data_IF_977587207144
#
_entry.id   IF_977587207144
#
_cell.length_a   1.000
_cell.length_b   1.000
_cell.length_c   1.000
_cell.angle_alpha   90.00
_cell.angle_beta   90.00
_cell.angle_gamma   90.00
#
_symmetry.space_group_name_H-M   'P 1'
#
loop_
_entity.id
_entity.type
_entity.pdbx_description
1 polymer ?
#
# COMPACT_ATOMS: atom_id res chain seq x y z
N UNK A 1 4.74 -2.62 28.64
CA UNK A 1 4.89 -2.21 27.70
C UNK A 1 6.42 -2.89 26.90
N UNK A 2 6.26 -3.35 26.24
CA UNK A 2 7.13 -4.29 25.17
C UNK A 2 6.98 -3.30 23.93
N UNK A 3 8.38 -2.82 23.95
CA UNK A 3 8.65 -2.12 22.04
C UNK A 3 8.25 -3.10 20.83
N UNK A 4 7.42 -2.62 20.04
CA UNK A 4 7.25 -3.58 18.88
C UNK A 4 8.00 -3.44 18.15
N UNK A 5 8.94 -2.71 17.97
CA UNK A 5 10.25 -1.99 17.38
C UNK A 5 11.26 -2.71 17.60
N UNK A 6 12.40 -1.91 17.11
CA UNK A 6 13.69 -1.81 17.72
C UNK A 6 14.38 -0.63 16.99
N UNK A 7 15.19 0.28 17.54
CA UNK A 7 16.11 0.97 16.66
C UNK A 7 17.18 0.33 16.24
N UNK A 8 17.52 0.76 14.73
CA UNK A 8 18.55 0.26 13.53
C UNK A 8 19.07 1.54 13.28
N UNK A 9 20.10 1.53 12.56
CA UNK A 9 21.13 2.30 11.57
C UNK A 9 20.84 2.23 10.12
N UNK A 10 20.61 2.85 9.28
CA UNK A 10 21.07 2.35 7.95
C UNK A 10 21.61 1.53 7.80
N UNK A 11 23.17 1.33 8.22
CA UNK A 11 24.07 0.30 7.84
C UNK A 11 23.17 -1.48 8.74
N UNK A 12 22.74 -1.48 9.43
CA UNK A 12 22.36 -2.34 9.69
C UNK A 12 21.53 -3.02 9.09
N UNK A 13 19.92 -2.23 8.60
CA UNK A 13 19.53 -2.29 7.03
C UNK A 13 19.81 -2.85 6.56
N UNK A 14 20.91 -2.17 5.66
CA UNK A 14 21.68 -2.44 4.78
C UNK A 14 22.62 -3.41 4.52
N UNK A 15 23.08 -4.00 5.49
CA UNK A 15 23.88 -5.26 6.02
C UNK A 15 23.05 -6.45 5.90
N UNK A 16 21.39 -6.62 6.21
CA UNK A 16 20.73 -7.46 5.82
C UNK A 16 20.15 -7.68 4.57
N UNK A 17 19.99 -6.26 3.93
CA UNK A 17 19.45 -6.26 2.57
C UNK A 17 20.47 -6.98 1.25
N UNK A 18 21.97 -6.77 1.95
CA UNK A 18 22.86 -6.86 1.03
C UNK A 18 22.97 -8.84 1.19
N UNK A 19 22.51 -9.45 2.08
CA UNK A 19 22.36 -10.70 2.23
C UNK A 19 21.83 -11.67 0.98
N UNK A 20 21.09 -10.86 0.09
CA UNK A 20 19.63 -11.25 -1.15
C UNK A 20 20.20 -10.60 -1.88
N UNK A 21 21.24 -9.86 -2.42
CA UNK A 21 21.32 -9.16 -3.45
C UNK A 21 21.71 -10.16 -4.59
N UNK A 22 22.42 -11.93 -4.35
CA UNK A 22 22.26 -12.73 -4.98
C UNK A 22 21.04 -13.45 -5.61
N UNK A 23 19.74 -12.95 -4.74
CA UNK A 23 18.62 -13.57 -5.19
C UNK A 23 17.77 -11.78 -5.94
N UNK A 24 18.23 -11.00 -6.06
CA UNK A 24 17.48 -9.92 -6.87
C UNK A 24 18.17 -9.89 -7.72
N UNK A 25 19.67 -10.11 -7.95
CA UNK A 25 20.27 -10.20 -9.61
C UNK A 25 19.78 -10.89 -10.49
N UNK A 26 19.12 -12.49 -9.89
CA UNK A 26 18.23 -13.51 -10.52
C UNK A 26 16.82 -13.37 -11.24
N UNK A 27 16.39 -12.53 -9.87
CA UNK A 27 15.08 -12.56 -9.85
C UNK A 27 14.29 -11.32 -11.03
N UNK A 28 15.28 -10.00 -10.91
CA UNK A 28 15.00 -8.59 -11.59
C UNK A 28 14.29 -7.89 -10.19
N UNK A 29 14.37 -9.53 -9.18
CA UNK A 29 13.54 -7.91 -7.94
C UNK A 29 14.21 -7.15 -7.23
N UNK A 30 13.87 -6.59 -6.20
CA UNK A 30 14.58 -5.48 -4.94
C UNK A 30 14.25 -5.39 -3.70
N UNK A 31 13.95 -3.87 -2.92
CA UNK A 31 13.90 -4.19 -1.55
C UNK A 31 12.17 -3.55 -1.87
N UNK A 32 11.25 -3.56 -1.18
CA UNK A 32 10.40 -3.67 -0.49
C UNK A 32 9.88 -2.54 0.90
N UNK A 33 10.20 -1.38 0.95
CA UNK A 33 9.94 -0.51 2.30
C UNK A 33 8.18 -0.88 2.70
N UNK A 34 8.32 -1.58 3.76
CA UNK A 34 6.93 -1.53 4.37
C UNK A 34 6.22 -1.57 5.74
N UNK A 35 5.25 -1.70 6.44
CA UNK A 35 5.66 -2.08 7.99
C UNK A 35 4.26 -1.38 8.69
N UNK A 36 4.42 -0.09 9.26
CA UNK A 36 3.78 0.77 9.38
C UNK A 36 2.99 1.56 8.30
N UNK A 37 3.80 2.83 8.42
CA UNK A 37 3.72 3.73 7.20
C UNK A 37 5.34 4.06 6.80
N UNK A 38 5.97 3.70 5.82
CA UNK A 38 7.27 4.20 5.53
C UNK A 38 8.01 5.47 5.72
N UNK A 39 6.41 6.34 4.68
CA UNK A 39 6.76 7.61 4.31
C UNK A 39 6.48 8.42 6.21
N UNK A 40 6.01 7.78 7.69
CA UNK A 40 6.09 8.47 8.49
C UNK A 40 7.48 8.90 9.12
N UNK A 41 8.81 7.88 8.67
CA UNK A 41 10.13 7.84 8.93
C UNK A 41 10.92 8.56 7.81
N UNK A 42 10.27 9.99 7.23
CA UNK A 42 11.14 10.29 5.76
C UNK A 42 12.33 10.37 5.29
N UNK A 43 13.48 10.70 6.38
CA UNK A 43 14.52 10.59 6.41
C UNK A 43 15.63 9.70 6.96
N UNK A 44 15.00 8.91 7.75
CA UNK A 44 14.99 7.28 7.31
C UNK A 44 15.09 6.61 5.83
N UNK A 45 13.63 6.63 5.53
CA UNK A 45 13.76 6.28 4.53
C UNK A 45 14.27 6.49 2.90
N UNK A 46 14.58 7.83 3.18
CA UNK A 46 15.40 8.32 2.29
C UNK A 46 16.89 7.95 2.11
N UNK A 47 16.92 7.94 3.48
CA UNK A 47 18.84 7.59 3.71
C UNK A 47 18.89 6.05 2.88
N UNK A 48 17.79 4.66 3.02
CA UNK A 48 17.99 3.86 2.39
C UNK A 48 17.39 3.11 1.28
N UNK A 49 16.81 4.62 0.82
CA UNK A 49 16.19 4.12 -0.97
C UNK A 49 17.74 5.13 -1.43
N UNK A 50 18.12 5.97 -1.07
CA UNK A 50 19.70 6.05 -1.68
C UNK A 50 20.87 4.83 -1.32
N UNK A 51 20.66 4.32 -0.16
CA UNK A 51 21.66 3.50 -0.17
C UNK A 51 21.98 2.08 -1.02
N UNK A 52 20.37 2.14 -0.98
CA UNK A 52 19.37 0.72 -2.16
C UNK A 52 19.75 1.44 -3.65
N UNK A 53 19.94 2.55 -4.03
CA UNK A 53 19.97 3.10 -5.06
C UNK A 53 21.18 2.73 -5.71
N UNK A 54 22.35 3.05 -5.02
CA UNK A 54 24.08 3.22 -5.16
C UNK A 54 24.13 1.64 -5.57
N UNK A 55 23.59 0.67 -4.79
CA UNK A 55 23.25 -0.82 -5.48
C UNK A 55 22.60 -1.25 -6.29
N UNK A 56 22.03 -1.00 -6.98
CA UNK A 56 21.68 -0.43 -8.26
C UNK A 56 20.42 -1.71 -8.11
N UNK A 57 19.47 -1.72 -6.92
CA UNK A 57 18.27 -2.23 -6.61
C UNK A 57 17.37 -1.70 -6.79
N UNK A 58 16.19 -2.46 -7.12
CA UNK A 58 14.47 -1.86 -7.28
C UNK A 58 13.67 -1.19 -6.35
N UNK A 59 13.51 -0.44 -5.77
CA UNK A 59 13.44 0.56 -4.71
C UNK A 59 11.63 0.48 -4.86
N UNK A 60 10.62 -0.65 -3.97
CA UNK A 60 9.61 -0.12 -3.76
C UNK A 60 9.38 0.67 -2.90
N UNK A 61 8.08 1.17 -2.46
CA UNK A 61 7.60 1.82 -1.13
C UNK A 61 6.01 1.27 -1.16
N UNK A 62 5.87 0.68 -0.35
CA UNK A 62 4.12 -0.42 0.16
C UNK A 62 3.24 1.16 1.38
N UNK A 63 2.91 2.02 0.89
CA UNK A 63 2.27 3.03 1.55
C UNK A 63 0.80 2.87 1.43
N UNK A 64 0.19 4.02 2.44
CA UNK A 64 -1.19 4.47 2.31
C UNK A 64 -1.55 5.46 1.51
N UNK A 65 -0.22 6.08 1.27
CA UNK A 65 -0.13 7.44 0.98
C UNK A 65 -1.20 8.60 2.07
N UNK A 66 -0.92 8.74 2.92
CA UNK A 66 -1.82 9.13 4.00
C UNK A 66 -0.22 10.29 4.83
N UNK A 67 0.03 10.88 3.75
CA UNK A 67 1.53 11.72 4.55
C UNK A 67 1.16 13.11 3.65
N UNK A 68 1.78 14.44 4.21
CA UNK A 68 2.60 15.76 3.59
C UNK A 68 3.12 15.67 2.38
N UNK A 69 2.22 16.29 1.39
CA UNK A 69 2.66 16.31 0.06
C UNK A 69 4.53 16.48 -0.26
N UNK A 70 4.69 17.02 0.26
CA UNK A 70 5.88 17.32 0.70
C UNK A 70 7.13 16.78 0.92
N UNK A 71 6.92 15.60 1.87
CA UNK A 71 7.31 14.20 2.24
C UNK A 71 6.95 13.37 0.33
N UNK A 72 6.46 13.73 0.01
CA UNK A 72 6.20 12.47 -1.01
C UNK A 72 7.00 13.32 -2.00
N UNK A 73 7.43 14.49 -2.58
CA UNK A 73 7.80 15.46 -3.21
C UNK A 73 9.60 15.15 -3.16
N UNK A 74 9.66 15.01 -1.74
CA UNK A 74 11.38 15.04 -1.37
C UNK A 74 11.62 13.30 -1.82
N UNK A 75 10.80 12.50 -2.06
CA UNK A 75 11.17 11.28 -2.20
C UNK A 75 10.68 10.23 -3.51
N UNK A 76 10.02 10.98 -4.19
CA UNK A 76 9.80 10.40 -5.61
C UNK A 76 10.76 10.24 -6.38
N UNK A 77 12.05 10.95 -6.72
CA UNK A 77 13.32 10.53 -7.61
C UNK A 77 13.72 8.98 -6.99
N UNK A 78 13.82 9.22 -5.61
CA UNK A 78 14.59 7.47 -5.60
C UNK A 78 13.83 6.48 -5.04
N UNK A 79 12.45 6.53 -5.41
CA UNK A 79 11.37 5.25 -5.51
C UNK A 79 10.87 4.49 -6.90
N UNK A 80 11.06 3.54 -7.18
CA UNK A 80 11.41 3.01 -8.28
C UNK A 80 9.56 2.50 -8.69
N UNK A 81 8.81 1.99 -7.22
CA UNK A 81 7.26 1.89 -7.53
C UNK A 81 6.93 2.25 -6.32
N UNK A 82 5.79 2.49 -6.38
CA UNK A 82 4.57 2.57 -5.37
C UNK A 82 3.67 1.34 -5.35
N UNK A 83 3.43 1.05 -4.25
CA UNK A 83 2.14 -0.19 -3.69
C UNK A 83 1.56 0.52 -3.27
N UNK A 84 0.64 1.32 -3.67
CA UNK A 84 -0.37 2.11 -3.20
C UNK A 84 -1.97 1.66 -2.58
N UNK A 85 -2.28 2.07 -1.15
CA UNK A 85 -3.61 1.46 -0.71
C UNK A 85 -4.62 2.32 -1.08
N UNK A 86 -5.63 1.88 -1.98
CA UNK A 86 -6.86 2.66 -1.75
C UNK A 86 -8.08 1.94 -0.84
N UNK A 87 -8.95 2.42 0.18
CA UNK A 87 -9.49 1.48 0.82
C UNK A 87 -10.90 1.80 0.82
N UNK A 88 -11.59 3.28 0.75
CA UNK A 88 -12.83 3.74 0.50
C UNK A 88 -12.79 4.82 0.11
N UNK A 89 -13.75 5.20 -1.22
CA UNK A 89 -13.82 6.39 -1.41
C UNK A 89 -14.56 7.54 -1.21
N UNK A 90 -15.96 6.72 -0.31
CA UNK A 90 -16.36 7.43 0.33
C UNK A 90 -15.72 8.42 1.61
N UNK A 91 -15.89 9.65 1.94
CA UNK A 91 -14.80 10.58 3.12
C UNK A 91 -14.99 10.14 4.15
N UNK A 92 -16.59 10.29 4.53
CA UNK A 92 -16.95 10.07 6.13
C UNK A 92 -16.52 8.38 6.05
N UNK A 93 -17.50 7.57 5.73
CA UNK A 93 -17.37 6.07 5.71
C UNK A 93 -15.35 5.70 5.79
N UNK A 94 -15.03 6.36 5.60
CA UNK A 94 -12.81 6.58 5.42
C UNK A 94 -12.43 6.80 6.85
N UNK A 95 -12.88 8.25 7.07
CA UNK A 95 -13.05 8.63 8.24
C UNK A 95 -13.07 7.92 9.50
N UNK A 96 -14.45 7.12 8.91
CA UNK A 96 -15.13 6.38 10.31
C UNK A 96 -14.14 4.75 10.58
N UNK A 97 -13.79 4.38 9.37
CA UNK A 97 -13.04 2.94 9.73
C UNK A 97 -11.27 3.37 10.26
N UNK A 98 -10.89 4.57 9.19
CA UNK A 98 -9.13 4.73 9.61
C UNK A 98 -8.65 5.73 10.37
N UNK A 99 -9.87 6.64 11.15
CA UNK A 99 -9.76 8.20 11.80
C UNK A 99 -9.53 9.07 10.78
N UNK A 100 -9.06 9.10 9.51
CA UNK A 100 -9.10 9.83 8.92
C UNK A 100 -9.67 10.28 7.71
N UNK A 101 -9.57 11.26 6.71
CA UNK A 101 -10.22 11.44 5.49
C UNK A 101 -9.23 11.33 4.43
N UNK A 102 -10.07 10.55 3.47
CA UNK A 102 -9.16 10.17 2.18
C UNK A 102 -8.37 11.41 1.04
N UNK A 103 -8.76 12.20 1.21
CA UNK A 103 -9.10 13.62 0.68
C UNK A 103 -7.20 13.80 0.42
N UNK A 104 -6.38 13.68 1.20
CA UNK A 104 -4.93 13.31 1.18
C UNK A 104 -4.03 12.28 0.53
N UNK A 105 -4.79 11.43 0.42
CA UNK A 105 -4.89 9.94 -0.02
C UNK A 105 -4.80 9.87 -1.37
N UNK A 106 -6.00 10.76 -2.35
CA UNK A 106 -6.46 10.71 -3.52
C UNK A 106 -5.63 11.79 -4.34
N UNK A 107 -5.40 13.28 -3.25
CA UNK A 107 -4.41 14.15 -3.54
C UNK A 107 -3.03 14.11 -3.91
N UNK A 108 -2.56 12.75 -3.58
CA UNK A 108 -1.16 12.61 -3.44
C UNK A 108 -1.11 11.50 -4.66
N UNK A 109 -2.01 10.64 -4.63
CA UNK A 109 -2.20 9.69 -5.73
C UNK A 109 -2.14 10.19 -7.65
N UNK A 110 -2.79 11.31 -7.13
CA UNK A 110 -2.95 12.61 -8.43
C UNK A 110 -1.22 13.03 -8.74
N UNK A 111 -1.03 13.52 -7.40
CA UNK A 111 0.41 13.76 -7.36
C UNK A 111 1.53 12.70 -8.44
N UNK A 112 1.27 11.66 -7.68
CA UNK A 112 2.37 10.61 -8.08
C UNK A 112 2.36 10.46 -9.71
N UNK A 113 0.75 10.37 -10.28
CA UNK A 113 0.54 10.20 -11.57
C UNK A 113 0.83 11.30 -12.61
N UNK A 114 0.67 12.69 -11.97
CA UNK A 114 1.33 13.77 -12.29
C UNK A 114 2.38 13.99 -12.82
N UNK A 115 3.47 13.08 -12.03
CA UNK A 115 4.94 13.07 -11.71
C UNK A 115 5.50 11.73 -12.77
N UNK A 116 4.54 10.98 -13.10
CA UNK A 116 4.94 9.81 -14.28
C UNK A 116 5.41 8.90 -13.15
N UNK A 117 5.61 8.69 -12.08
CA UNK A 117 5.56 7.91 -10.95
C UNK A 117 4.88 6.36 -11.38
N UNK A 118 5.77 5.28 -11.20
CA UNK A 118 5.01 3.73 -11.38
C UNK A 118 4.37 3.72 -10.69
N UNK A 119 3.31 3.50 -10.15
CA UNK A 119 2.13 3.27 -8.87
C UNK A 119 1.52 1.67 -9.61
N UNK A 120 1.10 0.59 -8.75
CA UNK A 120 0.62 -0.08 -8.54
C UNK A 120 -0.34 0.28 -7.22
N UNK A 121 -2.27 -0.02 -7.97
CA UNK A 121 -3.44 0.05 -7.08
C UNK A 121 -3.44 -0.87 -5.93
N UNK A 122 -3.45 -1.29 -5.02
CA UNK A 122 -3.81 -2.23 -4.10
C UNK A 122 -5.61 -1.91 -3.33
N UNK A 123 -6.39 -2.38 -3.28
CA UNK A 123 -7.61 -2.76 -2.36
C UNK A 123 -7.53 -3.49 -1.70
N UNK A 124 -7.63 -3.17 -0.40
CA UNK A 124 -7.74 -4.52 0.85
C UNK A 124 -9.38 -4.24 0.88
N UNK A 125 -9.66 -5.61 0.15
CA UNK A 125 -10.84 -5.75 0.12
C UNK A 125 -11.65 -6.49 1.48
N UNK A 126 -12.15 -5.26 2.51
CA UNK A 126 -12.77 -6.01 4.05
C UNK A 126 -14.53 -6.03 3.48
N UNK A 127 -14.39 -7.36 3.92
CA UNK A 127 -15.91 -7.58 4.02
C UNK A 127 -17.11 -6.70 4.82
N UNK A 128 -18.14 -6.56 4.30
CA UNK A 128 -19.23 -5.13 4.76
C UNK A 128 -18.47 -4.20 5.11
N UNK A 129 -17.29 -3.91 4.77
CA UNK A 129 -17.07 -2.52 4.79
C UNK A 129 -16.53 -1.51 3.40
N UNK A 130 -15.60 -2.53 2.57
CA UNK A 130 -15.22 -1.40 1.22
C UNK A 130 -15.35 -2.57 -0.04
N UNK A 131 -16.26 -4.02 0.17
CA UNK A 131 -16.60 -4.67 -0.79
C UNK A 131 -17.94 -4.22 -1.60
N UNK A 132 -18.69 -3.15 -1.32
CA UNK A 132 -20.07 -2.96 -1.66
C UNK A 132 -19.32 -2.15 -3.40
N UNK A 133 -20.81 -2.58 -4.17
CA UNK A 133 -20.38 -1.76 -5.64
C UNK A 133 -20.28 -0.47 -5.64
N UNK A 134 -20.84 0.27 -4.79
CA UNK A 134 -20.76 1.84 -4.99
C UNK A 134 -19.16 2.18 -4.48
N UNK A 135 -18.40 1.30 -3.92
CA UNK A 135 -17.32 1.73 -3.33
C UNK A 135 -16.15 0.98 -4.35
N UNK A 136 -16.53 0.28 -5.57
CA UNK A 136 -15.57 -0.40 -6.27
C UNK A 136 -15.42 0.08 -7.64
N UNK A 137 -17.63 0.67 -8.02
CA UNK A 137 -17.77 1.62 -9.14
C UNK A 137 -16.70 2.92 -8.99
N UNK A 138 -16.64 3.92 -7.86
CA UNK A 138 -16.17 5.29 -7.31
C UNK A 138 -14.63 4.74 -7.20
N UNK A 139 -14.07 3.63 -7.54
CA UNK A 139 -12.72 3.25 -6.83
C UNK A 139 -12.09 3.31 -8.61
N UNK A 140 -13.13 2.33 -9.01
CA UNK A 140 -12.54 2.31 -11.03
C UNK A 140 -12.48 3.69 -11.76
N UNK A 141 -13.63 4.60 -11.35
CA UNK A 141 -13.79 5.71 -12.20
C UNK A 141 -12.60 6.76 -11.95
N UNK A 142 -12.38 6.45 -10.37
CA UNK A 142 -11.19 7.32 -10.25
C UNK A 142 -9.95 7.19 -11.20
N UNK A 143 -9.51 5.67 -10.72
CA UNK A 143 -8.62 4.84 -12.01
C UNK A 143 -8.90 5.17 -13.12
N UNK A 144 -9.80 5.48 -14.10
CA UNK A 144 -10.16 5.33 -15.25
C UNK A 144 -9.38 7.19 -15.58
N UNK A 145 -10.21 8.04 -14.65
CA UNK A 145 -9.89 9.11 -14.56
C UNK A 145 -8.11 9.69 -14.52
N UNK A 146 -7.13 8.90 -13.61
CA UNK A 146 -6.13 8.79 -13.56
C UNK A 146 -5.12 8.51 -14.56
N UNK A 147 -5.63 7.33 -15.23
CA UNK A 147 -5.56 6.91 -16.47
C UNK A 147 -4.74 5.69 -16.01
N UNK A 148 -5.56 5.43 -14.93
CA UNK A 148 -4.52 3.80 -14.34
C UNK A 148 -5.32 2.53 -14.77
N UNK A 149 -4.93 1.97 -15.28
CA UNK A 149 -5.68 0.51 -15.84
C UNK A 149 -5.74 -0.93 -15.10
N UNK A 150 -4.92 -1.17 -13.84
CA UNK A 150 -4.85 -1.87 -13.06
C UNK A 150 -4.75 -1.74 -11.47
N UNK A 151 -5.49 -2.98 -11.02
CA UNK A 151 -5.85 -3.06 -9.84
C UNK A 151 -5.14 -4.66 -9.11
N UNK A 152 -4.78 -4.30 -7.54
CA UNK A 152 -4.54 -5.81 -6.68
C UNK A 152 -5.61 -5.82 -5.82
N UNK A 153 -6.83 -6.59 -5.65
CA UNK A 153 -7.50 -6.81 -4.76
C UNK A 153 -7.03 -7.71 -3.74
N UNK A 154 -6.48 -7.29 -2.54
CA UNK A 154 -6.05 -8.00 -1.79
C UNK A 154 -7.12 -8.53 -0.61
N UNK A 155 -7.75 -9.54 -0.89
CA UNK A 155 -8.90 -10.54 -0.16
C UNK A 155 -8.54 -10.53 1.65
N UNK A 156 -9.34 -10.21 2.54
CA UNK A 156 -9.49 -9.99 3.35
C UNK A 156 -8.26 -11.35 4.21
N UNK A 157 -7.59 -11.41 5.06
CA UNK A 157 -7.05 -12.33 5.85
C UNK A 157 -6.69 -11.95 7.09
N UNK A 158 -7.07 -12.80 8.37
CA UNK A 158 -6.93 -12.72 9.62
C UNK A 158 -5.27 -11.96 10.39
N UNK A 159 -4.54 -12.45 9.27
CA UNK A 159 -3.37 -12.16 9.47
C UNK A 159 -2.66 -11.21 10.93
N UNK A 160 -3.30 -9.77 10.42
CA UNK A 160 -3.64 -8.69 11.31
C UNK A 160 -3.86 -8.94 12.68
N UNK A 161 -4.24 -10.00 13.00
CA UNK A 161 -4.74 -9.85 14.44
C UNK A 161 -3.66 -10.04 15.19
N UNK A 162 -2.42 -10.74 14.69
CA UNK A 162 -1.14 -11.17 15.37
C UNK A 162 -0.45 -10.17 16.05
N UNK A 163 -0.61 -8.85 14.97
CA UNK A 163 0.06 -7.22 15.20
C UNK A 163 -0.68 -6.46 16.32
N UNK A 164 -1.93 -6.75 16.43
CA UNK A 164 -2.77 -5.64 17.36
C UNK A 164 -2.38 -6.52 18.26
N UNK A 165 -2.28 -7.58 18.84
CA UNK A 165 -2.20 -8.28 19.55
C UNK A 165 -1.10 -7.98 20.33
N UNK A 166 0.13 -7.66 19.77
CA UNK A 166 1.69 -7.32 19.89
C UNK A 166 1.47 -5.98 20.71
N UNK A 167 0.62 -5.12 19.91
CA UNK A 167 0.69 -3.81 20.46
C UNK A 167 -0.18 -3.29 21.03
N UNK A 168 -1.10 -4.74 21.58
CA UNK A 168 -2.06 -4.15 22.70
C UNK A 168 -3.27 -3.66 22.38
N UNK A 169 -3.31 -3.27 21.06
CA UNK A 169 -4.41 -2.63 20.62
C UNK A 169 -5.81 -3.70 20.51
N UNK A 170 -6.95 -3.20 20.39
CA UNK A 170 -7.73 -3.71 19.95
C UNK A 170 -8.16 -4.26 18.72
N UNK A 171 -8.08 -5.59 18.26
CA UNK A 171 -8.39 -5.49 16.61
C UNK A 171 -9.97 -5.67 16.41
N UNK A 172 -10.21 -4.61 15.79
CA UNK A 172 -11.51 -3.94 15.34
C UNK A 172 -12.36 -5.46 14.09
N UNK A 173 -11.71 -6.08 13.53
CA UNK A 173 -11.28 -7.18 12.65
C UNK A 173 -11.82 -8.56 13.31
N UNK A 174 -11.84 -8.76 14.90
CA UNK A 174 -12.17 -9.98 14.92
C UNK A 174 -13.73 -11.19 14.50
N UNK A 175 -14.62 -10.05 14.81
CA UNK A 175 -15.88 -10.56 14.25
C UNK A 175 -16.25 -10.43 12.36
N UNK A 176 -15.18 -10.13 11.85
CA UNK A 176 -14.80 -10.30 10.15
C UNK A 176 -14.63 -11.54 10.01
N UNK A 177 -15.29 -12.16 9.20
CA UNK A 177 -15.28 -13.30 7.72
C UNK A 177 -14.50 -13.60 6.96
N UNK A 178 -13.35 -14.08 6.54
CA UNK A 178 -12.69 -13.77 4.97
C UNK A 178 -14.01 -13.65 4.20
N UNK A 179 -14.08 -13.20 2.98
CA UNK A 179 -15.51 -13.42 2.29
C UNK A 179 -15.02 -14.31 1.16
N UNK A 180 -16.29 -15.48 1.04
CA UNK A 180 -15.96 -16.64 0.18
C UNK A 180 -15.54 -16.43 -1.20
N UNK A 181 -15.12 -16.91 -1.72
CA UNK A 181 -14.52 -16.59 -3.23
C UNK A 181 -15.06 -16.05 -4.20
N UNK A 182 -16.36 -16.60 -4.25
CA UNK A 182 -17.81 -15.99 -4.97
C UNK A 182 -17.71 -14.61 -4.65
N UNK A 183 -17.64 -14.06 -3.52
CA UNK A 183 -17.58 -12.75 -2.98
C UNK A 183 -16.42 -11.60 -4.06
N UNK A 184 -15.26 -12.55 -3.70
CA UNK A 184 -13.96 -11.85 -3.96
C UNK A 184 -13.91 -11.86 -5.93
N UNK A 185 -14.72 -13.07 -6.13
CA UNK A 185 -15.37 -13.33 -8.10
C UNK A 185 -15.68 -12.06 -8.09
N UNK A 186 -17.13 -11.84 -7.63
CA UNK A 186 -18.08 -10.44 -7.92
C UNK A 186 -17.08 -9.60 -7.65
N UNK A 187 -16.59 -8.99 -7.19
CA UNK A 187 -16.06 -7.78 -6.50
C UNK A 187 -14.80 -7.60 -7.90
N UNK A 188 -13.66 -9.06 -8.07
CA UNK A 188 -13.37 -8.36 -9.39
C UNK A 188 -14.27 -8.15 -10.79
N UNK A 189 -15.04 -9.03 -11.04
CA UNK A 189 -15.96 -8.81 -12.01
C UNK A 189 -16.36 -7.02 -12.12
N UNK A 190 -17.14 -6.78 -10.95
CA UNK A 190 -17.53 -5.44 -11.11
C UNK A 190 -16.39 -4.28 -11.51
N UNK A 191 -14.95 -4.72 -11.51
CA UNK A 191 -14.17 -3.57 -11.57
C UNK A 191 -13.25 -4.12 -13.00
N UNK A 192 -13.19 -5.26 -13.35
CA UNK A 192 -13.20 -5.53 -14.85
C UNK A 192 -14.29 -5.06 -15.71
N UNK A 193 -15.64 -5.07 -15.70
CA UNK A 193 -16.88 -4.74 -16.13
C UNK A 193 -16.36 -3.17 -16.29
N UNK A 194 -16.21 -2.46 -15.34
CA UNK A 194 -15.35 -1.20 -15.26
C UNK A 194 -14.32 -0.57 -16.55
N UNK A 195 -13.36 -1.45 -16.89
CA UNK A 195 -12.58 -1.76 -18.05
C UNK A 195 -11.42 -1.70 -17.05
N UNK A 196 -11.23 -2.06 -15.98
CA UNK A 196 -9.73 -2.68 -15.70
C UNK A 196 -9.19 -3.92 -15.46
N UNK A 197 -7.81 -4.02 -15.42
CA UNK A 197 -7.56 -5.10 -15.20
C UNK A 197 -6.94 -5.46 -13.65
N UNK A 198 -7.70 -6.63 -13.43
CA UNK A 198 -7.56 -7.18 -11.73
C UNK A 198 -6.97 -8.25 -11.69
N UNK A 199 -5.87 -8.19 -10.47
CA UNK A 199 -5.64 -9.49 -10.33
C UNK A 199 -6.14 -9.66 -8.69
N UNK A 200 -6.21 -10.62 -8.03
CA UNK A 200 -6.10 -11.21 -7.00
C UNK A 200 -4.70 -11.73 -6.13
N UNK A 201 -4.49 -10.96 -5.07
CA UNK A 201 -3.28 -11.27 -4.52
C UNK A 201 -2.51 -10.19 -5.18
N UNK A 202 -1.24 -10.10 -4.13
CA UNK A 202 -0.31 -8.65 -4.63
C UNK A 202 1.09 -9.60 -4.27
#
# INVERSE_FOLDING_TARGET
LEWTGREVSVDEVMAVIAQDIPFFDRSGGGVTFSGGEPLQQPVFLRQLLIACGRLGLHRTVDTSGFVPREVLVDLIEEIDLFLFDLKLMDRDRHRLYTGVSNRLIVDNLRLLVEQGCAVQIRLPLIPGINDDEANLVATAALLTELGLSSIDLLPFHRGAAAKYRKLHLPYKGTDLTPDPPQAVDQAKQILEDCGLNVRIGG
#
